data_IF_283162181321
#
_entry.id   IF_283162181321
#
_cell.length_a   1.000
_cell.length_b   1.000
_cell.length_c   1.000
_cell.angle_alpha   90.00
_cell.angle_beta   90.00
_cell.angle_gamma   90.00
#
_symmetry.space_group_name_H-M   'P 1'
#
loop_
_entity.id
_entity.type
_entity.pdbx_description
1 polymer ?
#
# COMPACT_ATOMS: atom_id res chain seq x y z
N UNK A 1 15.79 -31.28 -17.98
CA UNK A 1 14.50 -29.66 -17.72
C UNK A 1 14.87 -29.62 -16.14
N UNK A 2 15.26 -29.37 -15.22
CA UNK A 2 15.03 -28.80 -13.98
C UNK A 2 13.84 -28.29 -13.70
N UNK A 3 12.61 -28.12 -12.98
CA UNK A 3 11.61 -27.36 -12.29
C UNK A 3 11.94 -26.58 -11.00
N UNK A 4 12.31 -25.71 -11.40
CA UNK A 4 12.68 -24.63 -9.93
C UNK A 4 11.63 -24.60 -9.22
N UNK A 5 11.50 -25.41 -7.98
CA UNK A 5 10.05 -25.01 -7.23
C UNK A 5 9.99 -23.51 -6.72
N UNK A 6 8.95 -22.71 -7.24
CA UNK A 6 8.92 -21.57 -6.29
C UNK A 6 8.60 -21.52 -5.06
N UNK A 7 8.88 -20.76 -4.30
CA UNK A 7 8.93 -20.59 -2.67
C UNK A 7 7.48 -20.39 -2.23
N UNK A 8 6.79 -21.32 -1.07
CA UNK A 8 5.55 -21.40 -0.58
C UNK A 8 6.04 -20.11 -0.03
N UNK A 9 4.09 -19.37 0.06
CA UNK A 9 4.15 -18.05 1.06
C UNK A 9 4.60 -17.79 2.33
N UNK A 10 4.85 -19.51 3.21
CA UNK A 10 5.11 -19.81 4.59
C UNK A 10 6.97 -19.77 4.21
N UNK A 11 7.37 -19.59 3.16
CA UNK A 11 9.01 -19.64 3.43
C UNK A 11 9.12 -18.24 2.99
N UNK A 12 8.28 -17.38 1.74
CA UNK A 12 8.62 -15.69 1.89
C UNK A 12 8.04 -15.42 3.28
N UNK A 13 7.19 -15.02 4.14
CA UNK A 13 7.04 -14.58 5.45
C UNK A 13 8.33 -15.23 6.40
N UNK A 14 8.90 -16.06 6.53
CA UNK A 14 10.02 -16.66 7.21
C UNK A 14 11.34 -15.40 6.84
N UNK A 15 11.49 -15.45 5.39
CA UNK A 15 12.53 -14.84 4.77
C UNK A 15 12.42 -13.46 5.01
N UNK A 16 10.86 -12.40 4.87
CA UNK A 16 10.41 -11.37 5.20
C UNK A 16 10.49 -10.98 7.07
N UNK A 17 10.56 -12.06 7.56
CA UNK A 17 10.87 -12.13 9.31
C UNK A 17 11.95 -11.56 9.40
N UNK A 18 12.77 -12.35 9.16
CA UNK A 18 14.68 -11.86 9.00
C UNK A 18 15.15 -10.52 8.30
N UNK A 19 13.83 -9.74 7.44
CA UNK A 19 14.74 -8.05 7.15
C UNK A 19 14.34 -7.39 7.85
N UNK A 20 15.29 -7.11 8.27
CA UNK A 20 15.29 -5.41 9.38
C UNK A 20 14.17 -4.83 9.18
N UNK A 21 13.44 -4.44 10.02
CA UNK A 21 12.62 -2.95 9.70
C UNK A 21 13.04 -1.81 9.73
N UNK A 22 12.32 -0.91 9.10
CA UNK A 22 12.83 0.57 8.33
C UNK A 22 13.43 1.04 10.15
N UNK A 23 13.22 1.07 11.13
CA UNK A 23 13.19 1.68 12.13
C UNK A 23 14.57 1.02 12.21
N UNK A 24 14.90 -0.28 12.23
CA UNK A 24 16.15 -1.23 12.87
C UNK A 24 17.33 -0.86 11.25
N UNK A 25 16.82 -0.75 10.33
CA UNK A 25 17.80 -0.47 9.07
C UNK A 25 18.57 1.31 9.58
N UNK A 26 17.14 2.23 9.78
CA UNK A 26 17.83 3.44 9.62
C UNK A 26 18.99 3.61 11.36
N UNK A 27 18.21 2.69 12.47
CA UNK A 27 19.15 3.22 13.21
C UNK A 27 20.79 2.59 13.47
N UNK A 28 20.72 1.28 12.60
CA UNK A 28 21.91 0.56 12.15
C UNK A 28 22.95 1.45 10.99
N UNK A 29 21.86 1.57 10.39
CA UNK A 29 22.64 3.18 9.17
C UNK A 29 23.19 4.41 10.27
N UNK A 30 22.55 5.09 10.97
CA UNK A 30 22.74 6.02 11.60
C UNK A 30 24.14 5.58 12.51
N UNK A 31 24.29 5.05 13.72
CA UNK A 31 25.13 4.07 14.58
C UNK A 31 26.69 3.93 13.26
N UNK A 32 26.53 3.46 12.02
CA UNK A 32 27.31 3.64 11.06
C UNK A 32 27.94 4.73 10.67
N UNK A 33 27.01 5.77 10.40
CA UNK A 33 27.29 6.97 10.00
C UNK A 33 28.33 7.43 11.01
N UNK A 34 27.42 7.35 12.23
CA UNK A 34 28.10 8.19 13.26
C UNK A 34 29.68 7.69 13.84
N UNK A 35 29.63 6.50 13.64
CA UNK A 35 31.13 5.49 13.62
C UNK A 35 32.25 6.24 12.68
N UNK A 36 31.80 6.21 11.18
CA UNK A 36 32.82 7.47 10.20
C UNK A 36 33.10 8.30 10.30
N UNK A 37 32.07 9.31 10.58
CA UNK A 37 31.75 10.75 11.24
C UNK A 37 33.35 10.98 12.21
N UNK A 38 33.14 10.04 13.50
CA UNK A 38 33.54 10.01 14.70
C UNK A 38 35.53 9.43 14.21
N UNK A 39 35.70 8.64 13.20
CA UNK A 39 36.97 8.01 12.28
C UNK A 39 37.41 9.57 12.09
N UNK A 40 37.05 10.14 11.23
CA UNK A 40 37.13 10.85 10.09
C UNK A 40 37.47 12.63 10.79
N UNK A 41 36.61 12.41 11.92
CA UNK A 41 37.03 13.84 12.96
C UNK A 41 38.46 13.29 14.01
N UNK A 42 38.89 11.80 13.64
CA UNK A 42 39.73 12.06 14.64
C UNK A 42 41.09 11.71 13.53
N UNK A 43 40.68 11.57 12.40
CA UNK A 43 42.07 11.56 11.36
C UNK A 43 41.42 12.91 10.72
N UNK A 44 42.92 14.00 10.69
CA UNK A 44 42.48 15.49 9.78
C UNK A 44 42.01 14.44 8.18
N UNK A 45 41.08 15.43 7.95
CA UNK A 45 40.69 14.61 6.31
C UNK A 45 41.83 14.68 5.33
N UNK A 46 42.76 15.50 5.67
CA UNK A 46 44.16 15.41 4.21
C UNK A 46 44.79 14.38 4.61
N UNK A 47 44.29 13.52 5.74
CA UNK A 47 45.13 12.29 5.07
C UNK A 47 44.93 10.72 4.63
N UNK A 48 43.14 11.05 4.96
CA UNK A 48 42.22 10.42 4.01
C UNK A 48 42.48 9.50 2.90
N UNK A 49 42.53 8.19 2.54
CA UNK A 49 42.71 7.98 1.00
C UNK A 49 41.55 8.47 -0.04
N UNK A 50 42.19 8.91 -1.13
CA UNK A 50 40.94 9.38 -2.04
C UNK A 50 39.96 8.45 -2.68
N UNK A 51 40.24 6.93 -2.32
CA UNK A 51 39.28 5.76 -2.31
C UNK A 51 38.22 5.64 -1.24
N UNK A 52 38.54 6.03 0.06
CA UNK A 52 38.07 5.97 1.24
C UNK A 52 37.13 7.17 1.06
N UNK A 53 37.65 8.04 0.79
CA UNK A 53 36.69 9.58 0.55
C UNK A 53 35.50 9.62 -0.80
N UNK A 54 35.76 8.93 -1.65
CA UNK A 54 35.03 8.55 -2.84
C UNK A 54 33.78 7.73 -2.54
N UNK A 55 34.13 6.46 -1.35
CA UNK A 55 33.44 5.63 -0.96
C UNK A 55 32.29 6.52 -0.31
N UNK A 56 32.33 7.41 0.75
CA UNK A 56 31.81 8.04 2.01
C UNK A 56 31.28 8.60 1.15
N UNK A 57 31.53 9.69 0.10
CA UNK A 57 30.61 10.53 -0.56
C UNK A 57 30.10 9.47 -1.66
N UNK A 58 29.71 8.57 -2.39
CA UNK A 58 29.17 7.73 -2.63
C UNK A 58 27.53 7.19 -1.90
N UNK A 59 27.65 6.85 -0.53
CA UNK A 59 26.99 6.39 0.15
C UNK A 59 26.13 8.00 1.01
N UNK A 60 26.68 8.95 1.25
CA UNK A 60 26.02 9.99 1.40
C UNK A 60 25.16 10.77 -0.05
N UNK A 61 25.98 10.47 -1.55
CA UNK A 61 24.93 10.86 -2.01
C UNK A 61 23.65 10.27 -2.76
N UNK A 62 23.60 8.42 -2.17
CA UNK A 62 22.93 7.44 -2.58
C UNK A 62 21.64 7.83 -0.96
N UNK A 63 22.09 8.21 -0.30
CA UNK A 63 21.29 9.07 1.26
C UNK A 63 20.62 10.24 0.81
N UNK A 64 21.11 10.59 -0.04
CA UNK A 64 20.66 12.08 -0.37
C UNK A 64 18.99 11.64 -1.67
N UNK A 65 19.56 10.92 -2.70
CA UNK A 65 18.50 10.67 -3.47
C UNK A 65 17.43 9.60 -2.89
N UNK A 66 17.88 8.82 -1.90
CA UNK A 66 16.55 7.97 -0.90
C UNK A 66 15.80 9.03 -0.48
N UNK A 67 16.00 10.19 0.25
CA UNK A 67 15.22 11.07 0.79
C UNK A 67 14.65 12.10 -0.06
N UNK A 68 14.74 12.18 -1.49
CA UNK A 68 14.24 13.17 -2.92
C UNK A 68 13.61 12.68 -3.40
N UNK A 69 13.21 11.29 -3.40
CA UNK A 69 12.06 10.55 -3.74
C UNK A 69 11.01 10.23 -3.07
N UNK A 70 10.39 10.65 -3.48
CA UNK A 70 8.65 10.82 -1.86
C UNK A 70 8.25 9.20 -2.17
N UNK A 71 8.83 8.30 -1.93
CA UNK A 71 8.56 6.92 -1.95
C UNK A 71 7.81 6.83 -0.61
N UNK A 72 6.41 7.26 -0.50
CA UNK A 72 5.36 7.16 0.65
C UNK A 72 5.26 5.19 0.14
N UNK A 73 5.79 4.46 1.49
CA UNK A 73 5.19 2.91 0.99
C UNK A 73 3.71 3.00 0.78
N UNK A 74 3.25 2.18 -0.12
CA UNK A 74 2.04 1.74 -0.39
C UNK A 74 1.74 1.65 1.12
N UNK A 75 0.83 1.65 1.83
CA UNK A 75 0.68 1.58 2.79
C UNK A 75 -0.26 2.53 3.97
N UNK A 76 0.03 3.74 4.07
CA UNK A 76 -0.70 4.77 4.57
C UNK A 76 -1.86 5.58 3.73
N UNK A 77 -2.85 4.78 3.41
CA UNK A 77 -4.11 5.29 2.83
C UNK A 77 -4.82 6.24 4.34
N UNK A 78 -5.13 7.46 4.06
CA UNK A 78 -5.84 8.58 5.21
C UNK A 78 -6.97 8.29 5.17
N UNK A 79 -7.41 8.50 6.69
CA UNK A 79 -8.70 8.39 7.14
C UNK A 79 -9.72 9.08 5.86
N UNK A 80 -9.44 10.67 5.75
CA UNK A 80 -9.73 11.37 4.65
C UNK A 80 -10.26 10.25 2.67
N UNK A 81 -9.23 9.53 2.74
CA UNK A 81 -9.47 8.80 1.42
C UNK A 81 -10.53 7.41 1.89
N UNK A 82 -10.45 6.75 2.98
CA UNK A 82 -11.15 5.91 3.07
C UNK A 82 -12.26 6.51 3.15
N UNK A 83 -13.04 7.74 4.10
CA UNK A 83 -14.26 8.11 4.44
C UNK A 83 -14.89 8.59 2.97
N UNK A 84 -14.10 9.52 1.80
CA UNK A 84 -14.37 9.34 0.29
C UNK A 84 -14.51 8.25 -0.56
N UNK A 85 -14.36 7.38 -0.22
CA UNK A 85 -14.49 6.21 -0.99
C UNK A 85 -15.78 5.43 -0.50
N UNK A 86 -15.72 5.20 1.10
CA UNK A 86 -16.94 5.15 1.83
C UNK A 86 -17.85 5.75 1.16
N UNK A 87 -18.19 7.29 1.41
CA UNK A 87 -19.43 7.66 0.51
C UNK A 87 -19.70 7.96 -0.64
N UNK A 88 -18.52 7.57 -1.61
CA UNK A 88 -18.55 7.27 -3.19
C UNK A 88 -19.20 5.97 -3.28
N UNK A 89 -19.12 5.07 -2.76
CA UNK A 89 -19.49 3.65 -2.94
C UNK A 89 -21.49 3.37 -2.02
N UNK A 90 -21.62 4.09 -0.73
CA UNK A 90 -22.62 3.98 -0.59
C UNK A 90 -23.32 5.55 0.03
N UNK A 91 -23.04 6.58 -0.16
CA UNK A 91 -22.88 7.59 0.73
C UNK A 91 -22.51 7.21 2.71
N UNK A 92 -21.64 5.98 2.63
CA UNK A 92 -20.98 5.76 3.61
C UNK A 92 -22.09 5.22 5.01
N UNK A 93 -23.37 4.47 4.22
CA UNK A 93 -24.39 3.59 5.10
C UNK A 93 -23.57 2.52 5.44
N UNK A 94 -23.21 2.93 6.96
CA UNK A 94 -22.71 1.74 7.98
C UNK A 94 -23.58 0.67 7.99
N UNK A 95 -25.04 0.66 7.52
CA UNK A 95 -26.10 -0.47 7.81
C UNK A 95 -26.13 -0.67 6.58
N UNK A 96 -25.18 -0.61 5.52
CA UNK A 96 -25.01 -1.15 3.91
C UNK A 96 -24.69 -2.87 4.07
N UNK A 97 -25.78 -3.44 3.89
CA UNK A 97 -25.68 -5.29 3.82
C UNK A 97 -24.85 -5.72 2.63
N UNK A 98 -24.74 -6.62 2.07
CA UNK A 98 -24.67 -7.64 0.57
C UNK A 98 -25.53 -7.32 -0.21
N UNK A 99 -25.20 -7.25 -1.54
CA UNK A 99 -26.16 -6.75 -2.58
C UNK A 99 -26.12 -7.28 -3.70
N UNK A 100 -26.03 -8.05 -4.49
CA UNK A 100 -26.67 -9.10 -5.25
C UNK A 100 -27.08 -8.14 -7.16
N UNK A 101 -25.93 -7.26 -7.52
CA UNK A 101 -26.07 -6.67 -8.53
C UNK A 101 -26.42 -7.49 -10.03
N UNK A 102 -26.54 -9.24 -10.06
CA UNK A 102 -26.16 -9.62 -11.41
C UNK A 102 -25.40 -10.90 -11.02
N UNK A 103 -25.37 -12.04 -11.86
CA UNK A 103 -23.81 -13.03 -11.99
C UNK A 103 -22.53 -12.33 -11.99
N UNK A 104 -22.33 -12.85 -10.47
CA UNK A 104 -20.68 -12.21 -10.51
C UNK A 104 -20.60 -10.96 -9.66
N UNK A 105 -21.64 -10.91 -9.24
CA UNK A 105 -21.56 -8.79 -8.65
C UNK A 105 -22.42 -9.13 -7.35
N UNK A 106 -21.80 -9.77 -6.34
CA UNK A 106 -22.20 -10.16 -5.24
C UNK A 106 -20.69 -8.67 -4.68
N UNK A 107 -21.62 -7.71 -3.70
CA UNK A 107 -20.43 -6.86 -2.92
C UNK A 107 -21.75 -6.59 -1.78
N UNK A 108 -20.63 -6.57 -0.71
CA UNK A 108 -20.77 -5.87 0.66
C UNK A 108 -20.16 -4.72 1.46
N UNK A 109 -21.24 -4.14 2.39
CA UNK A 109 -20.71 -3.39 3.23
C UNK A 109 -20.91 -2.23 2.58
N UNK A 110 -20.38 -0.60 3.34
CA UNK A 110 -20.14 0.70 3.12
C UNK A 110 -19.41 0.79 1.83
N UNK A 111 -18.26 0.18 1.28
CA UNK A 111 -16.96 0.19 0.54
C UNK A 111 -17.92 -0.53 -0.63
N UNK A 112 -18.84 -1.54 -0.76
CA UNK A 112 -18.98 -2.52 -1.70
C UNK A 112 -17.90 -3.18 -2.57
N UNK A 113 -17.49 -3.94 -1.88
CA UNK A 113 -16.26 -4.83 -1.42
C UNK A 113 -16.90 -6.30 -1.84
N UNK A 114 -16.13 -7.07 -2.89
CA UNK A 114 -16.41 -8.00 -3.53
C UNK A 114 -15.32 -9.79 -2.88
N UNK A 115 -16.26 -10.63 -3.08
CA UNK A 115 -15.18 -11.59 -2.41
C UNK A 115 -14.04 -11.81 -3.12
N UNK A 116 -13.58 -11.76 -4.31
CA UNK A 116 -12.22 -11.80 -4.49
C UNK A 116 -11.19 -10.54 -4.33
N UNK A 117 -12.02 -9.35 -4.19
CA UNK A 117 -11.23 -8.06 -3.37
C UNK A 117 -10.75 -8.41 -2.58
N UNK A 118 -11.86 -8.76 -1.36
CA UNK A 118 -11.55 -9.39 -0.35
C UNK A 118 -10.28 -10.56 -0.07
N UNK A 119 -10.56 -11.61 -0.73
CA UNK A 119 -9.27 -12.53 -1.03
C UNK A 119 -7.99 -12.22 -1.36
N UNK A 120 -7.84 -11.42 -2.43
CA UNK A 120 -7.32 -10.81 -2.93
C UNK A 120 -6.27 -9.92 -1.85
N UNK A 121 -6.95 -9.12 -0.81
CA UNK A 121 -6.53 -8.35 0.29
C UNK A 121 -6.20 -9.07 1.47
N UNK A 122 -5.92 -10.32 1.16
CA UNK A 122 -5.19 -11.19 2.42
C UNK A 122 -6.29 -11.86 3.20
N UNK A 123 -7.89 -11.46 2.94
CA UNK A 123 -8.36 -11.98 3.89
C UNK A 123 -8.79 -11.69 5.18
N UNK A 124 -9.11 -10.51 5.29
CA UNK A 124 -8.68 -9.68 7.40
C UNK A 124 -9.93 -10.16 7.68
N UNK A 125 -9.76 -10.63 8.88
CA UNK A 125 -11.03 -11.21 9.84
C UNK A 125 -11.43 -12.90 9.14
N UNK A 126 -10.78 -13.15 8.19
CA UNK A 126 -11.23 -14.80 7.98
C UNK A 126 -11.12 -15.55 9.19
N UNK A 127 -12.08 -16.22 9.38
CA UNK A 127 -12.90 -17.08 10.52
C UNK A 127 -13.06 -18.52 9.42
N UNK A 128 -11.97 -19.63 9.36
CA UNK A 128 -12.37 -20.65 8.28
C UNK A 128 -13.57 -21.78 9.44
N UNK A 129 -13.56 -22.12 10.57
CA UNK A 129 -15.34 -22.27 10.79
C UNK A 129 -16.27 -21.27 10.49
N UNK A 130 -16.92 -20.42 10.24
CA UNK A 130 -17.37 -19.38 9.59
C UNK A 130 -17.46 -18.91 8.61
N UNK A 131 -18.71 -19.96 7.80
CA UNK A 131 -18.68 -19.54 6.40
C UNK A 131 -19.40 -17.50 5.71
N UNK A 132 -19.45 -17.48 7.03
CA UNK A 132 -20.07 -15.51 7.00
C UNK A 132 -18.96 -14.88 7.12
N UNK A 133 -17.95 -15.52 7.66
CA UNK A 133 -16.50 -14.06 7.39
C UNK A 133 -16.29 -13.15 6.97
N UNK A 134 -16.06 -13.35 4.93
CA UNK A 134 -16.41 -12.24 4.22
C UNK A 134 -17.05 -11.36 4.86
N UNK A 135 -18.46 -11.45 4.53
CA UNK A 135 -19.69 -10.71 4.45
C UNK A 135 -19.59 -9.91 6.24
N UNK A 136 -18.99 -10.41 7.10
CA UNK A 136 -19.10 -10.56 8.45
C UNK A 136 -17.66 -9.14 8.54
N UNK A 137 -16.76 -9.52 8.25
CA UNK A 137 -16.05 -8.41 7.49
C UNK A 137 -15.83 -7.37 6.83
N UNK A 138 -17.01 -7.77 5.74
CA UNK A 138 -17.11 -6.48 4.78
C UNK A 138 -17.83 -5.68 5.40
N UNK A 139 -18.76 -5.97 6.00
CA UNK A 139 -19.71 -5.27 6.71
C UNK A 139 -19.53 -4.24 7.78
N UNK A 140 -18.01 -4.76 8.09
CA UNK A 140 -17.75 -3.74 9.11
C UNK A 140 -16.84 -2.69 8.72
N UNK A 141 -17.09 -1.60 9.10
CA UNK A 141 -15.74 -0.57 7.91
C UNK A 141 -14.73 -0.45 8.70
N UNK A 142 -14.30 -1.03 9.71
CA UNK A 142 -13.10 -1.22 9.95
C UNK A 142 -12.14 -3.03 9.34
N UNK A 143 -12.55 -3.53 9.27
CA UNK A 143 -12.22 -4.63 8.72
C UNK A 143 -12.22 -4.38 7.05
N UNK A 144 -13.32 -4.05 6.51
CA UNK A 144 -12.92 -3.21 4.88
C UNK A 144 -11.92 -2.23 4.55
N UNK A 145 -11.92 -1.18 5.54
CA UNK A 145 -10.57 -0.65 5.20
C UNK A 145 -9.66 -1.38 5.17
N UNK A 146 -9.35 -2.44 6.32
CA UNK A 146 -8.30 -3.80 6.09
C UNK A 146 -7.90 -4.15 4.72
N UNK A 147 -9.46 -5.13 4.49
CA UNK A 147 -9.05 -5.02 2.82
C UNK A 147 -8.28 -4.19 2.25
N UNK A 148 -8.91 -3.01 1.82
CA UNK A 148 -8.36 -2.04 1.18
C UNK A 148 -7.02 -2.09 1.09
N UNK A 149 -6.48 -1.75 2.05
CA UNK A 149 -5.45 -1.59 2.21
C UNK A 149 -4.39 -3.21 2.15
N UNK A 150 -4.69 -4.38 2.38
CA UNK A 150 -4.31 -5.23 1.51
C UNK A 150 -4.55 -5.51 0.14
N UNK A 151 -5.82 -4.72 -0.34
CA UNK A 151 -5.95 -4.67 -2.20
C UNK A 151 -4.78 -3.40 -2.49
N UNK A 152 -5.07 -2.85 -1.81
CA UNK A 152 -3.43 -1.70 -2.95
C UNK A 152 -2.65 -1.80 -2.38
N UNK A 153 -2.02 -2.94 -1.48
CA UNK A 153 -0.55 -3.34 -1.14
C UNK A 153 -0.20 -4.19 -2.33
N UNK A 154 -1.01 -4.93 -3.11
CA UNK A 154 -1.00 -6.09 -3.86
C UNK A 154 -1.13 -5.20 -5.38
N UNK A 155 -2.33 -4.11 -5.50
CA UNK A 155 -2.31 -3.75 -6.94
C UNK A 155 -1.97 -2.31 -6.75
N UNK A 156 -1.22 -1.55 -5.90
CA UNK A 156 -1.02 -0.51 -5.92
C UNK A 156 -0.26 0.49 -7.54
N UNK A 157 -0.91 1.35 -8.07
CA UNK A 157 -0.20 1.82 -9.43
C UNK A 157 -0.25 3.15 -9.51
N UNK A 158 -0.15 4.09 -10.30
CA UNK A 158 -0.20 5.21 -10.45
C UNK A 158 -0.67 4.88 -12.03
N UNK A 159 -2.55 5.34 -11.62
CA UNK A 159 -3.26 5.06 -12.44
C UNK A 159 -3.28 6.43 -13.41
N UNK A 160 -3.17 7.84 -13.04
CA UNK A 160 -3.44 8.71 -14.36
C UNK A 160 -2.24 9.49 -14.82
N UNK A 161 -1.16 8.96 -14.27
CA UNK A 161 0.15 9.31 -14.85
C UNK A 161 0.78 10.68 -14.43
N UNK A 162 0.55 10.83 -12.83
CA UNK A 162 0.76 12.33 -12.25
C UNK A 162 2.27 11.62 -11.50
N UNK A 163 2.66 10.81 -11.33
CA UNK A 163 3.99 10.10 -10.86
C UNK A 163 3.83 9.81 -9.21
N UNK A 164 2.83 10.17 -8.91
CA UNK A 164 2.33 9.96 -7.50
C UNK A 164 1.80 8.46 -6.88
N UNK A 165 1.51 8.13 -5.96
CA UNK A 165 0.07 7.25 -5.86
C UNK A 165 -0.18 7.86 -4.77
N UNK A 166 -1.35 7.74 -4.93
CA UNK A 166 -2.42 8.52 -4.21
C UNK A 166 -3.99 8.10 -4.11
N UNK A 167 -4.40 9.02 -3.13
CA UNK A 167 -6.20 8.67 -2.56
C UNK A 167 -6.91 8.35 -4.03
N UNK A 168 -6.69 9.40 -5.65
CA UNK A 168 -7.35 9.08 -6.78
C UNK A 168 -6.95 7.69 -7.18
N UNK A 169 -5.68 6.93 -7.38
CA UNK A 169 -5.48 5.80 -7.44
C UNK A 169 -6.07 4.64 -6.82
N UNK A 170 -5.92 5.01 -5.25
CA UNK A 170 -6.92 4.27 -4.51
C UNK A 170 -8.13 4.16 -5.01
N UNK A 171 -9.01 5.37 -5.49
CA UNK A 171 -10.07 5.46 -5.65
C UNK A 171 -10.64 4.67 -6.97
N UNK A 172 -9.85 4.42 -7.87
CA UNK A 172 -9.68 4.18 -9.39
C UNK A 172 -10.19 2.49 -8.71
N UNK A 173 -8.52 2.29 -8.51
CA UNK A 173 -8.34 0.61 -8.08
C UNK A 173 -9.64 -0.06 -7.42
N UNK A 174 -10.05 0.63 -6.44
CA UNK A 174 -11.30 -0.10 -5.81
C UNK A 174 -12.48 -0.05 -6.50
N UNK A 175 -12.94 0.73 -7.36
CA UNK A 175 -13.92 0.52 -8.17
C UNK A 175 -13.75 -0.18 -9.51
N UNK A 176 -12.37 -0.06 -10.36
CA UNK A 176 -11.94 -1.02 -11.13
C UNK A 176 -11.57 -2.16 -11.31
N UNK A 177 -11.17 -2.50 -9.81
CA UNK A 177 -10.11 -3.59 -9.56
C UNK A 177 -8.92 -3.54 -10.11
N UNK A 178 -7.94 -4.97 -10.06
CA UNK A 178 -6.76 -4.84 -9.88
C UNK A 178 -6.16 -4.67 -11.50
N UNK A 179 -7.09 -4.44 -12.48
CA UNK A 179 -6.96 -4.13 -14.09
C UNK A 179 -7.32 -3.42 -14.53
N UNK A 180 -7.73 -2.48 -13.76
CA UNK A 180 -9.06 -1.03 -13.96
C UNK A 180 -8.19 -0.16 -14.01
N UNK A 181 -7.04 -0.02 -13.46
CA UNK A 181 -6.39 1.57 -12.60
C UNK A 181 -6.34 2.46 -13.90
N UNK A 182 -6.03 1.89 -15.46
CA UNK A 182 -6.19 3.20 -16.32
C UNK A 182 -7.25 3.20 -17.14
N UNK A 183 -8.11 2.94 -16.91
CA UNK A 183 -9.59 2.60 -16.93
C UNK A 183 -10.59 3.97 -17.34
N UNK A 184 -10.45 4.71 -19.09
CA UNK A 184 -11.32 5.90 -18.55
C UNK A 184 -13.10 5.53 -18.37
N UNK A 185 -13.29 4.19 -18.51
CA UNK A 185 -14.92 4.18 -17.93
C UNK A 185 -14.98 4.95 -16.55
N UNK A 186 -14.26 5.08 -15.43
CA UNK A 186 -14.48 5.09 -14.13
C UNK A 186 -14.18 6.26 -14.03
N UNK A 187 -14.27 7.60 -15.01
CA UNK A 187 -14.36 8.93 -14.67
C UNK A 187 -15.41 9.76 -14.83
N UNK A 188 -16.47 8.77 -15.58
CA UNK A 188 -17.78 8.89 -16.35
C UNK A 188 -19.10 8.35 -15.03
N UNK A 189 -18.10 7.38 -13.77
CA UNK A 189 -19.47 6.60 -13.18
C UNK A 189 -19.73 7.53 -11.90
N UNK A 190 -20.92 7.86 -11.02
CA UNK A 190 -21.73 8.38 -10.17
C UNK A 190 -20.69 7.43 -9.37
N UNK A 191 -20.10 6.57 -9.29
CA UNK A 191 -18.33 6.67 -8.14
C UNK A 191 -17.83 7.73 -7.82
N UNK A 192 -17.18 8.01 -8.81
CA UNK A 192 -15.99 8.71 -9.37
C UNK A 192 -16.45 10.30 -9.20
N UNK A 193 -17.75 10.21 -9.56
CA UNK A 193 -18.10 12.25 -9.57
C UNK A 193 -18.53 12.42 -7.75
N UNK A 194 -19.03 11.24 -7.06
CA UNK A 194 -19.30 11.23 -5.69
C UNK A 194 -17.75 11.35 -4.91
N UNK A 195 -16.76 10.69 -4.91
CA UNK A 195 -15.17 10.47 -4.69
C UNK A 195 -14.99 11.80 -4.81
N UNK A 196 -14.97 12.60 -6.03
CA UNK A 196 -14.28 13.71 -5.98
C UNK A 196 -14.72 14.85 -5.57
N UNK A 197 -16.31 14.77 -5.60
CA UNK A 197 -16.95 15.75 -4.79
C UNK A 197 -16.33 15.66 -2.93
N UNK A 198 -16.61 14.94 -2.67
CA UNK A 198 -15.97 14.54 -1.26
C UNK A 198 -14.30 14.76 -1.21
N UNK A 199 -13.40 14.67 -1.72
CA UNK A 199 -12.22 14.11 -1.50
C UNK A 199 -11.33 15.72 -2.43
N UNK A 200 -12.00 16.58 -3.11
CA UNK A 200 -11.34 17.77 -3.75
C UNK A 200 -11.70 19.01 -2.65
N UNK A 201 -12.22 18.58 -1.25
CA UNK A 201 -12.45 19.49 -0.48
C UNK A 201 -11.44 19.14 0.69
N UNK A 202 -10.43 18.37 1.01
CA UNK A 202 -9.66 18.20 2.10
C UNK A 202 -8.40 19.17 1.42
#
# INVERSE_FOLDING_TARGET
>A
MVKVRQPTDESLKIILSYLPTKEQITSLVEVYIRSEISLAKRHKIDKMDPREVGFLFCLVGCFALINGQGFAPAGQISEACFNCMCEASTDCDLNADCVNAGPGKYYCGPYQISYEYWRDAGKPGENPDDPLDFEKCLNSKPCSEAAIRGYMQEYAADCDGDQDIDCYDWARIHKSGSQGCNGTWIINTDYWAKFKQCYSKI
#
